data_IF_427716969796
#
_entry.id   IF_427716969796
#
_cell.length_a   1.000
_cell.length_b   1.000
_cell.length_c   1.000
_cell.angle_alpha   90.00
_cell.angle_beta   90.00
_cell.angle_gamma   90.00
#
_symmetry.space_group_name_H-M   'P 1'
#
loop_
_entity.id
_entity.type
_entity.pdbx_description
1 polymer ?
#
# COMPACT_ATOMS: atom_id res chain seq x y z
N UNK A 1 19.32 22.00 -8.09
CA UNK A 1 19.52 21.08 -6.04
C UNK A 1 18.94 19.64 -7.12
N UNK A 2 18.13 19.48 -8.22
CA UNK A 2 17.09 18.32 -8.53
C UNK A 2 17.96 17.28 -9.47
N UNK A 3 19.28 17.55 -10.29
CA UNK A 3 19.84 17.23 -11.37
C UNK A 3 20.96 15.87 -10.65
N UNK A 4 21.21 15.85 -9.07
CA UNK A 4 21.67 15.15 -8.04
C UNK A 4 21.29 13.83 -7.88
N UNK A 5 19.28 14.01 -7.87
CA UNK A 5 18.79 12.76 -7.84
C UNK A 5 18.74 12.18 -8.94
N UNK A 6 19.26 12.34 -10.02
CA UNK A 6 18.79 11.92 -11.91
C UNK A 6 20.29 11.38 -12.48
N UNK A 7 21.46 11.27 -11.35
CA UNK A 7 22.72 11.19 -11.48
C UNK A 7 22.57 9.61 -11.26
N UNK A 8 23.43 8.42 -12.22
CA UNK A 8 23.90 6.88 -12.12
C UNK A 8 24.83 6.80 -10.58
N UNK A 9 23.85 5.95 -9.68
CA UNK A 9 24.38 6.01 -8.21
C UNK A 9 25.38 4.71 -8.94
N UNK A 10 27.05 5.30 -8.02
CA UNK A 10 28.05 4.69 -8.85
C UNK A 10 28.50 3.82 -7.33
N UNK A 11 28.02 3.77 -6.20
CA UNK A 11 28.07 3.14 -4.68
C UNK A 11 26.85 3.12 -3.95
N UNK A 12 26.85 2.35 -3.37
CA UNK A 12 25.85 1.40 -2.30
C UNK A 12 25.28 2.81 -1.51
N UNK A 13 26.37 3.75 -1.09
CA UNK A 13 26.16 4.52 -0.25
C UNK A 13 25.54 5.61 -0.82
N UNK A 14 25.79 6.13 -2.07
CA UNK A 14 24.72 6.86 -2.99
C UNK A 14 23.34 6.30 -3.14
N UNK A 15 23.14 5.22 -3.26
CA UNK A 15 21.91 5.20 -3.41
C UNK A 15 21.23 4.59 -1.90
N UNK A 16 21.66 4.27 -1.00
CA UNK A 16 21.21 4.30 -0.08
C UNK A 16 20.38 5.55 0.84
N UNK A 17 21.50 7.02 0.39
CA UNK A 17 21.30 8.02 0.48
C UNK A 17 20.21 8.44 0.17
N UNK A 18 20.26 8.45 -1.40
CA UNK A 18 18.44 8.69 -2.08
C UNK A 18 17.30 8.46 -1.69
N UNK A 19 17.71 6.73 -1.53
CA UNK A 19 16.23 6.03 -0.31
C UNK A 19 16.09 6.13 0.62
N UNK A 20 17.13 6.68 1.34
CA UNK A 20 16.40 7.54 3.00
C UNK A 20 15.82 9.03 2.99
N UNK A 21 16.36 9.65 2.05
CA UNK A 21 16.60 10.95 1.87
C UNK A 21 14.50 10.80 1.05
N UNK A 22 14.07 9.81 0.44
CA UNK A 22 12.99 9.87 -0.17
C UNK A 22 12.02 9.35 0.87
N UNK A 23 12.76 8.65 1.55
CA UNK A 23 11.89 7.82 2.79
C UNK A 23 11.33 8.90 4.12
N UNK A 24 12.54 9.74 4.19
CA UNK A 24 12.13 10.78 5.18
C UNK A 24 11.03 11.74 4.29
N UNK A 25 11.29 12.80 3.50
CA UNK A 25 10.35 13.61 2.84
C UNK A 25 9.12 12.66 2.87
N UNK A 26 8.69 11.49 2.60
CA UNK A 26 7.53 10.66 2.18
C UNK A 26 6.88 10.58 3.85
N UNK A 27 8.00 10.31 5.08
CA UNK A 27 7.85 10.44 6.18
C UNK A 27 6.67 11.87 6.80
N UNK A 28 7.34 12.90 6.03
CA UNK A 28 7.17 14.34 6.68
C UNK A 28 6.12 14.62 5.80
N UNK A 29 5.47 13.97 4.79
CA UNK A 29 4.43 14.37 4.26
C UNK A 29 3.27 13.77 4.55
N UNK A 30 3.31 12.31 5.58
CA UNK A 30 2.76 11.82 5.75
C UNK A 30 2.25 12.56 7.03
N UNK A 31 2.92 12.93 8.09
CA UNK A 31 3.14 13.83 8.98
C UNK A 31 1.96 14.99 8.98
N UNK A 32 2.58 15.40 8.02
CA UNK A 32 1.36 16.84 7.70
C UNK A 32 0.36 16.61 7.37
N UNK A 33 0.03 15.55 5.91
CA UNK A 33 -1.37 14.94 5.73
C UNK A 33 -2.28 14.55 7.23
N UNK A 34 -1.34 13.87 8.32
CA UNK A 34 -2.37 13.71 9.52
C UNK A 34 -2.61 14.75 10.37
N UNK A 35 -1.77 15.82 10.52
CA UNK A 35 -2.07 17.14 11.23
C UNK A 35 -3.04 17.90 10.30
N UNK A 36 -3.03 17.62 9.47
CA UNK A 36 -4.45 18.54 8.69
C UNK A 36 -5.36 17.59 8.35
N UNK A 37 -5.80 16.58 8.65
CA UNK A 37 -6.60 15.95 9.30
C UNK A 37 -7.27 16.07 10.27
N UNK A 38 -6.04 15.95 11.65
CA UNK A 38 -6.48 16.16 12.91
C UNK A 38 -7.12 17.15 13.01
N UNK A 39 -6.66 18.31 12.20
CA UNK A 39 -7.02 19.24 12.51
C UNK A 39 -8.25 20.53 11.65
N UNK A 40 -8.54 18.85 10.95
CA UNK A 40 -10.39 19.29 9.75
C UNK A 40 -11.08 18.76 10.86
N UNK A 41 -10.78 17.54 11.41
CA UNK A 41 -11.59 16.92 12.57
C UNK A 41 -12.00 17.44 13.62
N UNK A 42 -11.11 18.48 14.33
CA UNK A 42 -11.58 18.63 15.39
C UNK A 42 -12.55 19.21 16.30
N UNK A 43 -13.65 19.26 15.11
CA UNK A 43 -15.79 19.54 15.66
C UNK A 43 -15.38 17.91 16.71
N UNK A 44 -15.88 18.17 17.89
CA UNK A 44 -16.20 16.89 19.19
C UNK A 44 -17.16 16.14 18.44
N UNK A 45 -18.02 16.59 17.43
CA UNK A 45 -19.21 15.39 16.61
C UNK A 45 -18.81 14.85 15.67
N UNK A 46 -17.00 15.17 15.27
CA UNK A 46 -16.68 14.20 14.16
C UNK A 46 -15.51 13.43 14.37
N UNK A 47 -15.18 13.44 15.58
CA UNK A 47 -13.52 12.87 16.63
C UNK A 47 -13.96 11.56 16.14
N UNK A 48 -15.11 10.49 16.19
CA UNK A 48 -15.17 9.07 15.94
C UNK A 48 -15.42 8.97 14.29
N UNK A 49 -15.07 9.41 13.47
CA UNK A 49 -14.69 10.08 12.02
C UNK A 49 -13.51 9.75 11.88
N UNK A 50 -12.48 10.28 12.47
CA UNK A 50 -10.84 10.17 11.87
C UNK A 50 -10.46 8.39 12.41
N UNK A 51 -10.95 8.36 13.42
CA UNK A 51 -10.81 7.02 14.03
C UNK A 51 -10.91 5.51 13.23
N UNK A 52 -12.58 5.83 12.61
CA UNK A 52 -12.92 5.30 11.17
C UNK A 52 -12.62 5.14 9.98
N UNK A 53 -11.88 6.44 9.85
CA UNK A 53 -11.40 6.63 8.71
C UNK A 53 -9.73 5.51 8.64
N UNK A 54 -8.78 5.73 9.63
CA UNK A 54 -7.83 5.24 10.36
C UNK A 54 -8.21 3.43 9.64
N UNK A 55 -9.14 3.08 10.53
CA UNK A 55 -9.26 1.71 10.51
C UNK A 55 -10.01 1.15 9.49
N UNK A 56 -10.08 1.90 8.65
CA UNK A 56 -10.60 1.40 7.63
C UNK A 56 -9.66 0.99 6.76
N UNK A 57 -8.67 2.13 6.45
CA UNK A 57 -7.14 0.96 6.11
C UNK A 57 -6.42 0.04 6.22
N UNK A 58 -7.16 -0.14 7.30
CA UNK A 58 -6.02 -1.43 8.10
C UNK A 58 -6.03 -3.23 6.73
N UNK A 59 -7.75 -3.01 6.41
CA UNK A 59 -7.44 -4.35 5.61
C UNK A 59 -7.36 -3.85 4.20
N UNK A 60 -7.23 -2.79 3.60
CA UNK A 60 -6.40 -2.35 2.35
C UNK A 60 -5.02 -2.92 2.68
N UNK A 61 -4.80 -2.08 3.60
CA UNK A 61 -3.02 -2.36 4.10
C UNK A 61 -2.69 -4.10 4.38
N UNK A 62 -3.12 -4.56 5.07
CA UNK A 62 -2.44 -5.78 5.29
C UNK A 62 -2.84 -6.73 3.58
N UNK A 63 -3.25 -6.48 2.80
CA UNK A 63 -3.12 -7.47 1.80
C UNK A 63 -2.24 -6.56 0.65
N UNK A 64 -1.96 -5.21 0.92
CA UNK A 64 -0.87 -4.91 -0.24
C UNK A 64 0.19 -5.37 0.70
N UNK A 65 0.48 -5.28 1.90
CA UNK A 65 1.89 -5.81 2.71
C UNK A 65 2.09 -7.37 2.54
N UNK A 66 0.96 -8.22 2.63
CA UNK A 66 1.37 -9.31 2.19
C UNK A 66 2.05 -9.86 0.99
N UNK A 67 0.84 -8.89 -0.11
CA UNK A 67 1.10 -9.35 -1.80
C UNK A 67 2.58 -8.62 -2.20
N UNK A 68 2.47 -7.59 -1.76
CA UNK A 68 4.24 -6.78 -2.40
C UNK A 68 4.87 -7.08 -1.19
N UNK A 69 5.21 -6.51 -0.09
CA UNK A 69 5.94 -6.50 0.52
C UNK A 69 6.58 -8.25 1.02
N UNK A 70 5.51 -8.76 1.30
CA UNK A 70 6.00 -10.74 1.45
C UNK A 70 6.31 -11.37 0.44
N UNK A 71 5.29 -11.54 -0.49
CA UNK A 71 5.18 -12.89 -1.45
C UNK A 71 6.11 -12.26 -2.51
N UNK A 72 5.65 -10.98 -3.35
CA UNK A 72 6.41 -10.86 -4.23
C UNK A 72 7.69 -10.23 -4.39
N UNK A 73 8.28 -9.26 -3.47
CA UNK A 73 9.72 -9.01 -3.10
C UNK A 73 10.54 -9.56 -2.57
N UNK A 74 10.36 -10.73 -1.73
CA UNK A 74 11.31 -11.43 -1.11
C UNK A 74 11.65 -12.83 -2.01
N UNK A 75 10.96 -13.34 -3.42
CA UNK A 75 11.10 -13.95 -4.42
C UNK A 75 11.48 -13.32 -5.77
N UNK A 76 10.78 -12.13 -5.95
CA UNK A 76 11.00 -11.31 -6.93
C UNK A 76 12.43 -11.35 -7.29
N UNK A 77 13.23 -10.20 -6.54
CA UNK A 77 14.70 -9.88 -6.70
C UNK A 77 15.54 -11.11 -6.93
N UNK A 78 15.59 -12.12 -6.59
CA UNK A 78 17.02 -13.39 -6.19
C UNK A 78 16.16 -13.83 -7.60
N UNK A 79 14.98 -14.40 -8.45
CA UNK A 79 14.61 -14.58 -9.35
C UNK A 79 14.95 -13.90 -10.80
N UNK A 80 14.51 -12.58 -10.49
CA UNK A 80 15.00 -11.72 -11.28
C UNK A 80 16.09 -11.70 -12.01
N UNK A 81 17.12 -11.40 -10.97
CA UNK A 81 18.47 -11.21 -11.03
C UNK A 81 19.44 -12.11 -11.87
N UNK A 82 18.87 -13.36 -11.50
CA UNK A 82 19.40 -14.79 -11.77
C UNK A 82 19.02 -15.20 -13.57
N UNK A 83 18.17 -14.81 -13.96
CA UNK A 83 17.04 -14.65 -15.63
C UNK A 83 18.23 -13.04 -15.89
N UNK A 84 18.16 -12.24 -15.80
CA UNK A 84 18.99 -11.01 -16.11
C UNK A 84 19.95 -11.24 -16.79
N UNK A 85 21.32 -11.98 -15.54
CA UNK A 85 22.36 -12.02 -16.16
C UNK A 85 22.64 -13.16 -17.52
N UNK A 86 21.43 -13.95 -17.95
CA UNK A 86 21.39 -15.65 -18.17
C UNK A 86 21.18 -14.70 -19.82
N UNK A 87 19.48 -14.16 -20.20
CA UNK A 87 19.26 -13.26 -21.11
C UNK A 87 17.87 -12.81 -20.50
N UNK A 88 17.88 -11.69 -21.45
CA UNK A 88 17.13 -10.60 -20.87
C UNK A 88 15.65 -10.26 -20.59
N UNK A 89 15.08 -11.46 -22.25
CA UNK A 89 14.07 -11.40 -22.32
C UNK A 89 13.59 -12.71 -21.71
N UNK A 90 13.74 -13.52 -21.11
CA UNK A 90 13.52 -14.57 -20.49
C UNK A 90 13.26 -13.92 -18.78
N UNK A 91 13.81 -12.98 -18.50
CA UNK A 91 13.95 -12.02 -17.41
C UNK A 91 12.63 -11.22 -17.30
N UNK A 92 12.05 -10.71 -18.48
CA UNK A 92 11.24 -9.61 -18.76
C UNK A 92 9.94 -10.80 -18.64
N UNK A 93 10.09 -12.06 -19.22
CA UNK A 93 8.46 -12.78 -19.65
C UNK A 93 8.57 -13.42 -17.81
N UNK A 94 9.59 -13.98 -16.90
CA UNK A 94 9.52 -13.90 -15.67
C UNK A 94 9.00 -12.71 -14.31
N UNK A 95 9.60 -11.45 -14.58
CA UNK A 95 9.09 -10.58 -14.08
C UNK A 95 7.27 -10.25 -14.57
N UNK A 96 6.95 -10.28 -15.60
CA UNK A 96 5.49 -10.24 -15.98
C UNK A 96 4.57 -11.45 -15.48
N UNK A 97 5.54 -12.19 -15.68
CA UNK A 97 4.52 -13.77 -15.26
C UNK A 97 4.32 -13.71 -13.45
N UNK A 98 5.56 -13.26 -12.99
CA UNK A 98 5.36 -12.98 -11.12
C UNK A 98 4.53 -11.22 -11.08
N UNK A 99 4.77 -10.30 -11.87
CA UNK A 99 3.45 -8.89 -11.54
C UNK A 99 2.01 -9.42 -11.86
N UNK A 100 2.03 -10.29 -13.28
CA UNK A 100 0.69 -10.79 -13.50
C UNK A 100 -0.02 -11.60 -12.27
N UNK A 101 0.37 -12.17 -12.20
CA UNK A 101 0.20 -13.41 -10.73
C UNK A 101 0.34 -12.52 -9.47
N UNK A 102 1.01 -11.65 -9.19
CA UNK A 102 0.52 -10.87 -7.79
C UNK A 102 -0.40 -9.83 -8.50
N UNK A 103 -0.98 -9.35 -9.01
CA UNK A 103 -2.07 -8.22 -9.32
C UNK A 103 -3.54 -9.35 -9.66
N UNK A 104 -3.43 -10.57 -10.45
CA UNK A 104 -4.46 -11.97 -9.76
C UNK A 104 -4.71 -12.05 -8.75
N UNK A 105 -3.63 -12.30 -7.61
CA UNK A 105 -3.77 -12.85 -6.36
C UNK A 105 -4.47 -11.61 -5.60
N UNK A 106 -3.80 -10.19 -5.88
CA UNK A 106 -4.35 -8.84 -5.15
C UNK A 106 -5.45 -9.17 -5.48
N UNK A 107 -6.17 -8.74 -6.55
CA UNK A 107 -7.96 -8.66 -7.05
C UNK A 107 -8.90 -9.91 -6.64
N UNK A 108 -8.27 -11.22 -6.70
CA UNK A 108 -8.70 -11.97 -5.44
C UNK A 108 -9.26 -11.69 -3.97
N UNK A 109 -7.97 -11.76 -3.49
CA UNK A 109 -8.04 -11.09 -2.05
C UNK A 109 -8.25 -10.13 -2.10
N UNK A 110 -8.47 -9.11 -2.83
CA UNK A 110 -9.35 -7.88 -2.67
C UNK A 110 -11.25 -8.50 -2.88
N UNK A 111 -11.26 -9.19 -3.60
CA UNK A 111 -13.15 -9.60 -3.90
C UNK A 111 -13.25 -10.24 -3.10
N UNK A 112 -12.67 -11.06 -2.20
CA UNK A 112 -13.29 -11.73 -0.89
C UNK A 112 -12.93 -10.43 0.12
N UNK A 113 -11.99 -9.77 0.59
CA UNK A 113 -12.37 -9.17 1.80
C UNK A 113 -13.85 -7.42 1.22
N UNK A 114 -13.69 -7.56 0.37
CA UNK A 114 -15.10 -6.62 -0.73
C UNK A 114 -16.03 -7.52 -0.22
N UNK A 115 -16.64 -8.67 -0.38
CA UNK A 115 -17.57 -9.27 0.40
C UNK A 115 -17.59 -9.66 1.75
N UNK A 116 -16.34 -9.80 2.36
CA UNK A 116 -16.22 -10.20 3.96
C UNK A 116 -16.27 -8.64 5.04
N UNK A 117 -16.78 -7.54 4.21
CA UNK A 117 -15.86 -5.69 4.73
C UNK A 117 -16.79 -6.45 5.73
N UNK A 118 -18.25 -6.69 6.02
CA UNK A 118 -18.76 -6.24 7.05
C UNK A 118 -18.05 -7.18 8.29
N UNK A 119 -18.20 -8.79 8.47
CA UNK A 119 -17.58 -9.41 9.63
C UNK A 119 -16.09 -9.01 9.71
N UNK A 120 -15.47 -8.64 8.83
CA UNK A 120 -14.21 -8.37 8.99
C UNK A 120 -13.88 -6.83 9.18
N UNK A 121 -14.55 -5.95 9.59
CA UNK A 121 -14.96 -4.79 10.15
C UNK A 121 -14.97 -5.13 11.49
N UNK A 122 -16.19 -5.91 12.11
CA UNK A 122 -16.20 -5.85 13.12
C UNK A 122 -15.44 -6.68 13.93
N UNK A 123 -14.59 -7.71 13.50
CA UNK A 123 -13.28 -8.07 13.80
C UNK A 123 -12.47 -6.91 14.31
N UNK A 124 -12.22 -6.03 13.54
CA UNK A 124 -11.03 -5.33 13.61
C UNK A 124 -11.23 -4.52 14.11
N UNK A 125 -12.80 -3.60 14.80
CA UNK A 125 -12.93 -2.75 15.41
C UNK A 125 -14.69 -3.37 16.15
N UNK A 126 -13.95 -3.93 17.27
CA UNK A 126 -15.78 -4.49 18.00
C UNK A 126 -16.23 -3.77 18.17
N UNK A 127 -15.44 -2.09 18.96
CA UNK A 127 -15.66 -1.13 19.73
C UNK A 127 -16.30 -0.35 19.29
N UNK A 128 -16.85 -0.39 18.10
CA UNK A 128 -17.70 1.12 16.85
C UNK A 128 -18.84 0.70 17.16
N UNK A 129 -19.55 1.95 17.13
CA UNK A 129 -21.27 1.67 17.04
C UNK A 129 -21.68 1.24 15.50
N UNK A 130 -22.63 0.85 15.27
CA UNK A 130 -23.32 0.13 14.54
C UNK A 130 -22.84 1.40 13.35
N UNK A 131 -23.01 2.62 13.28
CA UNK A 131 -23.23 3.73 12.18
C UNK A 131 -21.65 4.34 12.06
N UNK A 132 -20.17 4.05 12.71
CA UNK A 132 -19.17 3.77 12.48
C UNK A 132 -18.70 2.61 11.55
N UNK A 133 -19.47 1.63 12.17
CA UNK A 133 -18.94 0.54 11.66
C UNK A 133 -19.67 0.17 9.86
N UNK A 134 -21.08 1.04 10.01
CA UNK A 134 -21.55 1.03 8.40
C UNK A 134 -20.13 1.86 7.59
N UNK A 135 -20.22 2.98 8.03
CA UNK A 135 -19.08 3.83 7.39
C UNK A 135 -17.53 3.51 7.39
N UNK A 136 -17.06 2.55 8.27
CA UNK A 136 -16.03 1.76 7.99
C UNK A 136 -16.03 0.75 6.79
N UNK A 137 -17.09 0.23 6.33
CA UNK A 137 -17.19 -1.03 5.65
C UNK A 137 -17.59 -0.25 3.94
N UNK A 138 -17.97 0.80 4.55
CA UNK A 138 -18.12 2.03 2.95
C UNK A 138 -16.37 2.64 1.97
N UNK A 139 -16.16 3.01 3.27
CA UNK A 139 -14.57 3.45 3.41
C UNK A 139 -13.47 2.41 2.57
N UNK A 140 -13.77 1.44 3.22
CA UNK A 140 -12.96 -0.09 2.87
C UNK A 140 -13.19 -0.67 1.45
N UNK A 141 -14.47 -0.70 1.29
CA UNK A 141 -14.89 -0.66 -0.03
C UNK A 141 -14.06 0.45 -0.85
N UNK A 142 -14.31 1.57 -0.73
CA UNK A 142 -14.03 2.62 -1.60
C UNK A 142 -12.66 2.38 -1.70
N UNK A 143 -11.60 2.01 -0.46
CA UNK A 143 -10.12 2.07 -1.23
C UNK A 143 -9.39 0.85 -1.36
N UNK A 144 -10.41 -0.55 -1.28
CA UNK A 144 -10.26 -1.38 -2.02
C UNK A 144 -10.18 -1.10 -3.69
N UNK A 145 -11.12 -0.54 -4.10
CA UNK A 145 -11.58 -0.22 -5.61
C UNK A 145 -10.27 1.04 -5.95
N UNK A 146 -10.10 1.66 -4.60
CA UNK A 146 -8.96 2.96 -5.44
C UNK A 146 -7.20 1.98 -5.05
N UNK A 147 -7.15 1.20 -4.81
CA UNK A 147 -5.94 0.52 -4.86
C UNK A 147 -5.80 -0.37 -6.05
N UNK A 148 -6.76 -0.78 -6.72
CA UNK A 148 -6.92 -0.88 -8.12
C UNK A 148 -6.27 -0.06 -9.56
N UNK A 149 -6.67 1.29 -9.06
CA UNK A 149 -5.74 2.37 -9.93
C UNK A 149 -4.59 2.45 -9.81
N UNK A 150 -4.26 2.54 -8.60
CA UNK A 150 -2.36 2.11 -8.54
C UNK A 150 -1.62 0.87 -8.50
N UNK A 151 -2.82 0.03 -9.08
CA UNK A 151 -1.77 -1.47 -9.24
C UNK A 151 -1.61 -1.49 -10.97
N UNK A 152 -2.04 -0.57 -11.66
CA UNK A 152 -2.17 -0.23 -12.90
C UNK A 152 -1.42 0.77 -13.75
N UNK A 153 -1.35 1.79 -12.78
CA UNK A 153 -0.65 2.76 -12.94
C UNK A 153 1.34 2.66 -12.80
#
# INVERSE_FOLDING_TARGET
MVNHLFRKQNSVLSAAAVLMTAVLISRLLGLLRDRFLASYFFDPASAGQLDVYFAAFRLPDIVFQLLVVGALSAAFIPVFTRYLLKDKEEAWHVASTVISLGIAGFLILAGIIFWLAAPLSRLIAPGFSPAELELMIQITRWLLLAQLSFLVS
#
